data_IF_065400566852
#
_entry.id   IF_065400566852
#
_cell.length_a   1.000
_cell.length_b   1.000
_cell.length_c   1.000
_cell.angle_alpha   90.00
_cell.angle_beta   90.00
_cell.angle_gamma   90.00
#
_symmetry.space_group_name_H-M   'P 1'
#
loop_
_entity.id
_entity.type
_entity.pdbx_description
1 polymer ?
#
# COMPACT_ATOMS: atom_id res chain seq x y z
N UNK A 1 -11.08 24.16 -86.59
CA UNK A 1 -11.33 25.05 -85.64
C UNK A 1 -11.76 24.30 -84.42
N UNK A 2 -11.76 24.69 -83.39
CA UNK A 2 -12.23 24.14 -82.20
C UNK A 2 -12.92 23.01 -81.53
N UNK A 3 -11.23 22.54 -80.85
CA UNK A 3 -11.38 21.61 -79.53
C UNK A 3 -10.43 22.04 -79.33
N UNK A 4 -10.38 21.22 -77.73
CA UNK A 4 -9.42 21.23 -76.44
C UNK A 4 -10.07 22.75 -75.71
N UNK A 5 -10.98 22.84 -75.58
CA UNK A 5 -11.87 23.83 -74.68
C UNK A 5 -12.73 23.11 -73.25
N UNK A 6 -12.22 21.87 -73.29
CA UNK A 6 -12.93 21.11 -71.94
C UNK A 6 -11.38 19.78 -71.60
N UNK A 7 -10.96 19.99 -70.48
CA UNK A 7 -10.93 18.85 -69.74
C UNK A 7 -9.84 19.50 -68.43
N UNK A 8 -10.17 19.46 -67.46
CA UNK A 8 -9.74 19.22 -65.96
C UNK A 8 -8.95 19.95 -65.29
N UNK A 9 -10.38 20.87 -64.99
CA UNK A 9 -10.08 21.52 -63.51
C UNK A 9 -10.15 20.19 -62.40
N UNK A 10 -9.59 19.17 -62.53
CA UNK A 10 -9.49 18.22 -61.74
C UNK A 10 -8.40 17.85 -60.69
N UNK A 11 -8.13 18.80 -60.27
CA UNK A 11 -6.58 18.64 -59.30
C UNK A 11 -6.53 19.70 -57.79
N UNK A 12 -7.92 19.30 -57.19
CA UNK A 12 -8.04 19.64 -55.60
C UNK A 12 -9.29 18.47 -55.60
N UNK A 13 -8.78 17.62 -54.63
CA UNK A 13 -10.18 16.53 -54.03
C UNK A 13 -9.92 15.23 -53.55
N UNK A 14 -8.19 14.88 -53.39
CA UNK A 14 -8.17 13.62 -53.16
C UNK A 14 -6.66 13.29 -52.25
N UNK A 15 -6.65 14.33 -51.39
CA UNK A 15 -5.83 13.95 -49.93
C UNK A 15 -6.28 13.94 -48.78
N UNK A 16 -7.97 13.66 -48.59
CA UNK A 16 -8.51 13.27 -47.20
C UNK A 16 -8.89 11.75 -47.27
N UNK A 17 -8.49 10.99 -48.22
CA UNK A 17 -8.91 9.57 -47.52
C UNK A 17 -8.11 8.63 -47.24
N UNK A 18 -6.95 8.72 -46.18
CA UNK A 18 -5.95 7.50 -45.34
C UNK A 18 -5.76 8.23 -44.30
N UNK A 19 -6.93 8.18 -43.24
CA UNK A 19 -5.96 7.90 -41.90
C UNK A 19 -6.52 6.94 -41.29
N UNK A 20 -5.65 5.19 -41.01
CA UNK A 20 -6.21 4.68 -40.36
C UNK A 20 -5.78 5.07 -39.08
N UNK A 21 -7.07 4.78 -38.42
CA UNK A 21 -7.06 4.67 -36.68
C UNK A 21 -5.75 4.37 -36.24
N UNK A 22 -5.95 5.25 -35.48
CA UNK A 22 -4.95 5.51 -33.98
C UNK A 22 -6.56 5.16 -32.80
N UNK A 23 -6.90 4.49 -32.94
CA UNK A 23 -8.11 4.29 -31.90
C UNK A 23 -6.57 3.22 -30.75
N UNK A 24 -6.33 3.72 -29.85
CA UNK A 24 -5.79 3.64 -28.36
C UNK A 24 -6.52 3.05 -27.89
N UNK A 25 -6.53 1.41 -27.91
CA UNK A 25 -7.07 0.73 -27.26
C UNK A 25 -6.65 0.89 -25.42
N UNK A 26 -7.21 2.40 -25.34
CA UNK A 26 -7.17 2.07 -23.61
C UNK A 26 -7.62 0.39 -23.25
N UNK A 27 -6.77 -0.06 -22.71
CA UNK A 27 -7.00 -1.76 -22.30
C UNK A 27 -8.16 -0.72 -20.74
N UNK A 28 -9.05 -2.38 -20.95
CA UNK A 28 -10.28 -1.86 -19.73
C UNK A 28 -10.02 -1.70 -18.49
N UNK A 29 -10.62 -0.01 -18.53
CA UNK A 29 -10.82 0.34 -17.11
C UNK A 29 -10.66 -0.65 -16.06
N UNK A 30 -9.78 -0.71 -15.26
CA UNK A 30 -9.85 -2.22 -14.50
C UNK A 30 -10.02 -1.86 -12.68
N UNK A 31 -11.47 -1.66 -13.16
CA UNK A 31 -12.32 -1.67 -11.80
C UNK A 31 -12.65 -2.73 -11.12
N UNK A 32 -12.26 -2.85 -10.06
CA UNK A 32 -12.46 -3.57 -8.79
C UNK A 32 -12.01 -5.21 -8.87
N UNK A 33 -11.18 -6.04 -8.82
CA UNK A 33 -10.76 -7.26 -8.46
C UNK A 33 -10.47 -7.61 -7.05
N UNK A 34 -10.42 -8.59 -6.35
CA UNK A 34 -9.93 -9.11 -5.22
C UNK A 34 -8.09 -8.59 -5.31
N UNK A 35 -7.84 -8.26 -3.84
CA UNK A 35 -6.33 -7.76 -4.18
C UNK A 35 -5.67 -9.44 -3.77
N UNK A 36 -4.36 -9.35 -4.91
CA UNK A 36 -3.63 -10.80 -4.55
C UNK A 36 -2.29 -10.32 -3.86
N UNK A 37 -1.91 -11.01 -2.91
CA UNK A 37 -0.77 -10.61 -2.72
C UNK A 37 0.72 -11.80 -2.04
N UNK A 38 1.69 -11.61 -2.57
CA UNK A 38 2.95 -12.50 -2.28
C UNK A 38 3.13 -12.42 -0.72
N UNK A 39 3.67 -13.41 -0.36
CA UNK A 39 4.07 -13.42 1.00
C UNK A 39 5.11 -13.59 1.09
N UNK A 40 6.14 -13.28 1.84
CA UNK A 40 7.39 -13.19 2.66
C UNK A 40 7.78 -13.56 4.05
N UNK A 41 8.05 -15.12 4.36
CA UNK A 41 7.82 -14.68 5.77
C UNK A 41 9.44 -14.38 6.60
N UNK A 42 8.98 -13.87 7.82
CA UNK A 42 10.38 -13.47 8.40
C UNK A 42 9.85 -12.76 9.57
N UNK A 43 10.80 -12.27 10.32
CA UNK A 43 10.84 -11.80 11.61
C UNK A 43 10.66 -10.08 11.76
N UNK A 44 9.76 -9.94 12.57
CA UNK A 44 10.17 -8.40 13.16
C UNK A 44 10.65 -7.85 14.33
N UNK A 45 11.91 -7.17 14.45
CA UNK A 45 12.18 -6.94 15.78
C UNK A 45 11.65 -5.51 15.96
N UNK A 46 10.87 -5.18 17.01
CA UNK A 46 10.43 -3.61 17.72
C UNK A 46 11.38 -3.01 18.02
N UNK A 47 12.09 -1.95 17.51
CA UNK A 47 13.09 -1.42 17.82
C UNK A 47 13.03 -0.01 19.14
N UNK A 48 11.81 0.47 19.06
CA UNK A 48 11.29 1.80 19.89
C UNK A 48 9.78 1.06 19.94
N UNK A 49 8.65 1.19 21.33
CA UNK A 49 8.20 1.52 22.30
C UNK A 49 7.90 2.67 23.00
N UNK A 50 7.57 3.53 22.94
CA UNK A 50 7.42 4.74 23.95
C UNK A 50 5.94 5.40 23.83
N UNK A 51 5.87 6.20 24.58
CA UNK A 51 4.25 6.95 24.75
C UNK A 51 4.64 8.14 23.53
N UNK A 52 3.39 7.92 23.17
CA UNK A 52 3.32 8.93 21.79
C UNK A 52 3.43 10.12 22.28
N UNK A 53 4.36 11.14 21.59
CA UNK A 53 4.47 12.23 21.86
C UNK A 53 3.58 12.91 20.75
N UNK A 54 2.29 13.91 20.50
CA UNK A 54 2.25 14.42 19.16
C UNK A 54 2.92 15.63 19.38
N UNK A 55 3.16 15.89 18.02
CA UNK A 55 3.55 17.73 17.39
C UNK A 55 2.65 18.74 18.01
N UNK A 56 1.68 18.27 17.90
CA UNK A 56 0.21 19.35 18.17
C UNK A 56 -0.64 18.80 19.15
N UNK A 57 -1.28 19.81 19.58
CA UNK A 57 -2.68 19.01 20.56
C UNK A 57 -3.74 18.51 19.72
N UNK A 58 -3.66 18.75 18.21
CA UNK A 58 -4.95 18.32 17.24
C UNK A 58 -3.89 17.15 16.16
N UNK A 59 -2.63 16.89 16.64
CA UNK A 59 -1.82 15.62 15.80
C UNK A 59 -2.30 14.36 16.27
N UNK A 60 -3.00 13.57 15.28
CA UNK A 60 -3.43 12.24 15.48
C UNK A 60 -4.94 11.90 16.00
N UNK A 61 -5.29 10.83 16.00
CA UNK A 61 -6.52 10.57 16.58
C UNK A 61 -7.46 10.29 18.26
N UNK A 62 -7.68 10.65 18.79
CA UNK A 62 -7.82 10.78 20.12
C UNK A 62 -8.46 9.23 20.71
N UNK A 63 -7.66 8.76 21.45
CA UNK A 63 -7.80 7.57 22.17
C UNK A 63 -8.31 7.52 23.58
N UNK A 64 -8.87 6.64 24.00
CA UNK A 64 -9.30 6.80 25.75
C UNK A 64 -8.48 6.43 26.43
N UNK A 65 -7.11 5.52 25.84
CA UNK A 65 -5.83 4.92 26.85
C UNK A 65 -4.89 5.99 26.25
N UNK A 66 -3.58 5.98 27.20
CA UNK A 66 -2.30 6.42 26.78
C UNK A 66 -1.69 5.89 25.37
N UNK A 67 -1.98 6.29 24.10
CA UNK A 67 -1.58 5.73 23.52
C UNK A 67 0.46 6.02 22.94
N UNK A 68 0.65 4.78 22.32
CA UNK A 68 2.00 4.01 22.04
C UNK A 68 2.66 4.43 20.84
N UNK A 69 3.70 5.32 20.79
CA UNK A 69 4.55 4.98 19.34
C UNK A 69 5.27 3.93 19.44
N UNK A 70 4.56 2.83 18.37
CA UNK A 70 5.51 1.56 18.39
C UNK A 70 6.18 1.50 16.76
N UNK A 71 7.53 0.92 16.92
CA UNK A 71 8.01 0.78 15.54
C UNK A 71 8.97 -0.45 15.75
N UNK A 72 8.82 -1.06 14.44
CA UNK A 72 9.54 -2.42 14.49
C UNK A 72 10.69 -2.31 12.76
N UNK A 73 11.38 -2.93 12.91
CA UNK A 73 11.96 -3.59 11.46
C UNK A 73 11.82 -5.04 11.28
N UNK A 74 11.74 -5.31 9.83
CA UNK A 74 11.12 -6.66 9.42
C UNK A 74 12.47 -6.84 8.47
N UNK A 75 12.97 -8.34 8.83
CA UNK A 75 13.96 -9.36 8.22
C UNK A 75 13.42 -10.71 7.95
N UNK A 76 13.24 -10.88 6.39
CA UNK A 76 12.88 -12.42 5.81
C UNK A 76 13.54 -13.07 6.39
N UNK A 77 12.70 -14.18 6.20
CA UNK A 77 13.95 -15.66 6.51
C UNK A 77 14.69 -16.00 5.66
N UNK A 78 14.39 -15.57 4.14
CA UNK A 78 15.32 -15.58 2.52
C UNK A 78 15.44 -14.28 1.84
N UNK A 79 16.52 -13.64 1.81
CA UNK A 79 16.74 -12.66 0.67
C UNK A 79 15.67 -12.05 -0.34
N UNK A 80 15.50 -10.95 -0.31
CA UNK A 80 14.47 -10.65 -1.48
C UNK A 80 15.36 -9.37 -1.91
N UNK A 81 15.76 -10.22 -3.54
CA UNK A 81 16.67 -9.33 -4.31
C UNK A 81 15.46 -8.99 -5.51
N UNK A 82 14.89 -9.04 -5.55
CA UNK A 82 13.93 -8.61 -6.77
C UNK A 82 12.35 -8.02 -6.76
N UNK A 83 12.32 -7.30 -5.48
CA UNK A 83 11.05 -7.22 -5.17
C UNK A 83 11.29 -5.48 -5.08
N UNK A 84 10.71 -4.32 -5.83
CA UNK A 84 10.86 -3.36 -5.55
C UNK A 84 9.97 -2.38 -4.51
N UNK A 85 9.05 -3.04 -4.43
CA UNK A 85 8.22 -2.27 -2.88
C UNK A 85 8.99 -2.68 -1.21
N UNK A 86 10.06 -3.82 -1.46
CA UNK A 86 10.75 -3.78 -0.79
C UNK A 86 11.74 -3.38 -0.46
N UNK A 87 12.50 -2.24 0.77
CA UNK A 87 13.66 -1.92 1.04
C UNK A 87 14.15 -2.42 2.38
N UNK A 88 15.48 -3.23 1.84
CA UNK A 88 15.86 -3.56 3.73
C UNK A 88 15.89 -2.27 4.64
N UNK A 89 16.41 -2.99 5.95
CA UNK A 89 16.63 -2.06 7.33
C UNK A 89 15.74 -1.00 7.09
N UNK A 90 14.46 -0.56 6.62
CA UNK A 90 13.62 0.41 6.89
C UNK A 90 12.87 0.03 8.49
N UNK A 91 12.72 1.05 9.01
CA UNK A 91 11.98 0.86 10.39
C UNK A 91 10.53 1.56 9.78
N UNK A 92 9.50 1.11 10.27
CA UNK A 92 8.15 1.17 10.16
C UNK A 92 7.43 1.38 11.63
N UNK A 93 6.12 2.16 11.68
CA UNK A 93 5.74 1.83 12.61
C UNK A 93 4.29 1.28 12.89
N UNK A 94 4.25 0.51 14.02
CA UNK A 94 3.31 -0.49 13.79
C UNK A 94 1.96 0.05 14.99
N UNK A 95 0.82 0.12 13.55
CA UNK A 95 -0.44 0.44 14.41
C UNK A 95 -1.60 -0.59 14.41
N UNK A 96 -2.43 -0.24 15.09
CA UNK A 96 -4.00 -1.11 14.95
C UNK A 96 -4.37 -1.27 13.19
N UNK A 97 -5.04 -2.01 12.93
CA UNK A 97 -5.67 -2.03 11.51
C UNK A 97 -6.05 -0.87 10.81
N UNK A 98 -7.00 -0.01 11.85
CA UNK A 98 -7.69 0.79 11.23
C UNK A 98 -6.66 2.19 11.84
N UNK A 99 -5.20 2.19 11.82
CA UNK A 99 -4.46 3.14 11.89
C UNK A 99 -4.27 3.73 13.07
N UNK A 100 -5.16 3.34 14.15
CA UNK A 100 -4.62 4.22 15.69
C UNK A 100 -3.69 3.21 16.14
N UNK A 101 -2.91 4.42 17.28
CA UNK A 101 -1.77 4.17 17.87
C UNK A 101 -2.25 2.94 18.44
N UNK A 102 -1.77 1.68 18.93
CA UNK A 102 -2.41 1.25 20.10
C UNK A 102 -1.68 1.07 21.60
N UNK A 103 -2.58 1.16 22.29
CA UNK A 103 -2.08 1.10 24.47
C UNK A 103 -1.23 0.22 24.58
N UNK A 104 -0.85 0.38 26.09
CA UNK A 104 -0.34 -0.17 27.17
C UNK A 104 -0.79 -1.31 27.00
N UNK A 105 -1.78 -1.91 27.28
CA UNK A 105 -2.63 -3.05 27.66
C UNK A 105 -2.13 -4.42 26.47
N UNK A 106 -2.88 -3.35 24.99
CA UNK A 106 -2.41 -4.65 23.85
C UNK A 106 -1.16 -4.95 23.57
N UNK A 107 -0.06 -4.13 24.11
CA UNK A 107 1.46 -4.12 24.29
C UNK A 107 1.76 -5.41 25.05
N UNK A 108 0.74 -5.00 26.30
CA UNK A 108 1.12 -6.06 27.61
C UNK A 108 0.44 -7.47 26.96
N UNK A 109 -0.95 -7.41 26.29
CA UNK A 109 -1.39 -8.32 25.87
C UNK A 109 -0.48 -9.31 24.97
N UNK A 110 0.18 -8.62 23.66
CA UNK A 110 0.65 -9.30 22.86
C UNK A 110 2.53 -9.39 23.00
N UNK A 111 2.96 -9.06 23.97
CA UNK A 111 4.06 -9.20 24.65
C UNK A 111 5.03 -8.02 23.42
N UNK A 112 4.80 -7.32 23.20
CA UNK A 112 5.42 -6.01 22.31
C UNK A 112 5.98 -5.22 23.80
N UNK A 113 7.55 -5.10 23.19
CA UNK A 113 8.38 -4.26 23.82
C UNK A 113 9.34 -4.18 22.96
N UNK A 114 10.19 -2.83 23.52
CA UNK A 114 11.74 -2.50 23.09
C UNK A 114 12.25 -3.99 22.74
N UNK A 115 12.92 -4.40 21.95
CA UNK A 115 13.73 -5.77 21.46
C UNK A 115 13.52 -7.08 21.48
N UNK A 116 11.63 -6.70 21.05
CA UNK A 116 10.80 -7.91 21.61
C UNK A 116 10.73 -8.12 19.94
N UNK A 117 11.53 -9.73 19.41
CA UNK A 117 11.42 -10.25 18.29
C UNK A 117 10.22 -11.50 17.85
N UNK A 118 9.27 -11.12 16.91
CA UNK A 118 8.05 -11.68 16.79
C UNK A 118 7.98 -12.32 15.31
N UNK A 119 7.38 -13.06 15.17
CA UNK A 119 6.91 -13.46 13.57
C UNK A 119 6.50 -12.93 12.35
N UNK A 120 7.12 -12.50 11.63
CA UNK A 120 5.76 -11.50 10.51
C UNK A 120 5.95 -12.06 9.60
N UNK A 121 5.06 -12.02 8.87
CA UNK A 121 5.08 -11.67 7.31
C UNK A 121 4.80 -10.75 6.41
N UNK A 122 5.89 -9.94 5.55
CA UNK A 122 5.78 -8.79 4.38
C UNK A 122 4.72 -9.58 3.54
N UNK A 123 3.59 -8.93 3.20
CA UNK A 123 2.94 -9.40 2.23
C UNK A 123 2.85 -8.01 1.09
N UNK A 124 3.42 -8.45 -0.27
CA UNK A 124 3.43 -7.67 -1.13
C UNK A 124 2.37 -7.28 -2.76
N UNK A 125 1.62 -6.49 -2.82
CA UNK A 125 0.60 -6.51 -3.82
C UNK A 125 1.07 -7.17 -5.26
N UNK A 126 0.32 -7.99 -5.56
CA UNK A 126 0.53 -8.48 -7.51
C UNK A 126 -0.56 -7.86 -8.46
N UNK A 127 -1.73 -8.20 -7.63
CA UNK A 127 -2.95 -7.80 -8.29
C UNK A 127 -3.86 -7.00 -7.76
N UNK A 128 -4.48 -5.76 -8.05
CA UNK A 128 -5.57 -5.20 -7.61
C UNK A 128 -5.02 -3.95 -6.75
N UNK A 129 -5.81 -2.62 -6.66
CA UNK A 129 -5.03 -1.36 -6.14
C UNK A 129 -5.50 -1.21 -4.18
N UNK A 130 -4.92 -2.23 -3.97
CA UNK A 130 -5.00 -2.37 -2.41
C UNK A 130 -3.52 -1.41 -1.89
N UNK A 131 -3.12 -1.44 -0.42
CA UNK A 131 -2.53 -1.13 0.00
C UNK A 131 -0.78 -1.87 -0.60
N UNK A 132 -0.07 -1.63 -1.02
CA UNK A 132 1.03 -2.20 -1.76
C UNK A 132 2.22 -3.00 -1.14
N UNK A 133 2.19 -2.68 0.34
CA UNK A 133 2.62 -3.64 1.25
C UNK A 133 2.16 -3.63 2.38
N UNK A 134 1.80 -5.07 3.11
CA UNK A 134 1.32 -5.18 4.14
C UNK A 134 2.46 -6.11 5.24
N UNK A 135 2.57 -5.51 6.79
CA UNK A 135 2.83 -6.24 7.32
C UNK A 135 1.81 -7.17 8.23
N UNK A 136 1.89 -8.47 8.44
CA UNK A 136 1.01 -9.34 9.07
C UNK A 136 1.81 -9.97 10.26
N UNK A 137 1.16 -10.38 11.15
CA UNK A 137 2.34 -10.53 12.89
C UNK A 137 1.08 -11.90 13.23
N UNK A 138 1.31 -12.75 13.14
CA UNK A 138 0.79 -14.16 13.14
C UNK A 138 0.84 -14.20 15.07
N UNK A 139 -0.09 -14.53 15.35
CA UNK A 139 -0.50 -14.49 16.81
C UNK A 139 -0.79 -12.73 17.25
N UNK A 140 -0.51 -12.34 16.36
CA UNK A 140 -0.92 -10.60 16.99
C UNK A 140 -2.94 -9.91 16.37
N UNK A 141 -3.53 -9.98 17.34
CA UNK A 141 -4.48 -9.46 16.33
C UNK A 141 -4.57 -8.17 16.34
N UNK A 142 -4.35 -7.57 15.26
CA UNK A 142 -4.29 -5.73 15.39
C UNK A 142 -5.50 -4.91 14.81
N UNK A 143 -6.77 -6.08 15.00
CA UNK A 143 -8.35 -5.47 14.84
C UNK A 143 -8.84 -5.73 16.79
N UNK A 144 -8.04 -6.05 17.49
CA UNK A 144 -8.16 -6.20 18.82
C UNK A 144 -8.62 -4.83 19.41
N UNK A 145 -9.62 -4.44 19.57
CA UNK A 145 -10.18 -3.25 20.01
C UNK A 145 -10.54 -2.87 21.38
N UNK A 146 -10.44 -4.11 22.21
CA UNK A 146 -10.50 -3.88 23.76
C UNK A 146 -10.64 -2.36 24.48
N UNK A 147 -9.15 -1.99 24.43
CA UNK A 147 -8.95 -0.83 24.99
C UNK A 147 -9.71 0.40 24.29
N UNK A 148 -10.33 0.68 22.83
CA UNK A 148 -11.17 1.49 22.63
C UNK A 148 -12.61 1.21 23.08
N UNK A 149 -12.94 0.08 23.32
CA UNK A 149 -14.52 0.16 23.71
C UNK A 149 -14.32 -0.17 25.62
N UNK A 150 -13.11 0.08 26.01
CA UNK A 150 -12.71 -0.30 27.69
C UNK A 150 -13.13 -1.29 28.62
N UNK A 151 -13.56 -2.25 27.77
CA UNK A 151 -13.54 -3.51 27.63
C UNK A 151 -12.07 -4.02 28.65
N UNK A 152 -12.35 -5.39 29.28
CA UNK A 152 -10.81 -6.24 29.75
C UNK A 152 -10.92 -6.70 28.38
#
# INVERSE_FOLDING_TARGET
MLRSCLLLLSAVLAAFACLPALAQAAGPERVGGPCRYESYPGTATFVDVKAWQPDSPTAGVPTPYPPLAMTFQFVPNQPITDEPLYKQDVVHTFTLINSMPPGPRFAAKYGIKAGAVMPCELRVIREGTCTPTVFEFPGIDRADYFELTGKP
#
